data_IF_697195997934
#
_entry.id   IF_697195997934
#
_cell.length_a   1.000
_cell.length_b   1.000
_cell.length_c   1.000
_cell.angle_alpha   90.00
_cell.angle_beta   90.00
_cell.angle_gamma   90.00
#
_symmetry.space_group_name_H-M   'P 1'
#
loop_
_entity.id
_entity.type
_entity.pdbx_description
1 polymer ?
#
# COMPACT_ATOMS: atom_id res chain seq x y z
N UNK A 1 21.11 0.83 0.42
CA UNK A 1 20.30 1.36 1.04
C UNK A 1 19.17 1.08 0.11
N UNK A 2 18.93 0.56 1.50
CA UNK A 2 17.18 -0.17 0.42
C UNK A 2 16.62 0.69 0.47
N UNK A 3 16.21 0.90 -0.03
CA UNK A 3 15.11 1.71 -0.83
C UNK A 3 13.62 1.44 -0.74
N UNK A 4 12.71 1.78 -0.68
CA UNK A 4 11.55 1.70 -1.80
C UNK A 4 10.95 2.00 -2.35
N UNK A 5 10.08 1.27 -2.95
CA UNK A 5 9.35 1.59 -4.47
C UNK A 5 7.81 2.24 -3.99
N UNK A 6 7.60 2.82 -5.18
CA UNK A 6 5.93 3.02 -4.95
C UNK A 6 4.88 1.78 -4.90
N UNK A 7 4.27 1.89 -4.20
CA UNK A 7 2.79 1.20 -4.45
C UNK A 7 2.23 1.19 -5.48
N UNK A 8 1.80 0.74 -6.49
CA UNK A 8 0.96 0.95 -7.37
C UNK A 8 -0.14 1.06 -6.96
N UNK A 9 -0.36 1.43 -5.43
CA UNK A 9 -1.73 2.36 -4.80
C UNK A 9 -1.01 3.27 -3.99
N UNK A 10 0.26 3.88 -4.45
CA UNK A 10 0.82 5.04 -4.01
C UNK A 10 -0.10 6.24 -4.24
N UNK A 11 -0.30 6.51 -2.79
CA UNK A 11 -1.60 7.52 -2.81
C UNK A 11 -3.42 7.72 -3.75
N UNK A 12 -3.21 6.54 -3.89
CA UNK A 12 -4.49 6.08 -4.84
C UNK A 12 -5.69 6.50 -3.53
N UNK A 13 -6.56 7.20 -4.20
CA UNK A 13 -8.13 7.16 -3.24
C UNK A 13 -8.58 5.63 -3.22
N UNK A 14 -8.99 5.56 -2.09
CA UNK A 14 -10.03 4.11 -1.63
C UNK A 14 -11.41 4.37 -1.93
N UNK A 15 -12.32 3.25 -1.57
CA UNK A 15 -13.11 3.68 -1.77
C UNK A 15 -14.45 3.08 -0.75
N UNK A 16 -14.85 2.83 -0.40
CA UNK A 16 -16.10 1.79 0.30
C UNK A 16 -16.69 0.99 -0.96
N UNK A 17 -17.64 -0.04 -0.80
CA UNK A 17 -18.23 -0.64 -1.63
C UNK A 17 -19.56 0.41 -2.28
N UNK A 18 -19.58 1.04 -1.41
CA UNK A 18 -21.20 1.95 -1.66
C UNK A 18 -20.50 3.43 -2.87
N UNK A 19 -19.16 3.46 -3.14
CA UNK A 19 -18.84 4.42 -3.30
C UNK A 19 -18.30 5.41 -2.81
N UNK A 20 -18.26 5.64 -1.50
CA UNK A 20 -18.02 6.84 -0.73
C UNK A 20 -16.40 6.59 -0.68
N UNK A 21 -15.49 7.61 -0.46
CA UNK A 21 -14.61 7.83 0.01
C UNK A 21 -14.21 7.00 1.32
N UNK A 22 -13.57 6.45 1.46
CA UNK A 22 -13.21 4.97 2.35
C UNK A 22 -11.87 5.81 3.83
N UNK A 23 -12.78 6.88 4.12
CA UNK A 23 -12.00 8.16 4.88
C UNK A 23 -11.80 7.33 6.33
N UNK A 24 -10.75 6.80 7.31
CA UNK A 24 -10.66 6.51 8.15
C UNK A 24 -10.92 4.83 8.24
N UNK A 25 -10.67 4.50 7.17
CA UNK A 25 -10.41 2.53 6.79
C UNK A 25 -9.27 2.55 7.06
N UNK A 26 -8.84 1.17 7.70
CA UNK A 26 -7.60 0.41 7.72
C UNK A 26 -7.18 -0.18 6.52
N UNK A 27 -5.95 0.01 6.29
CA UNK A 27 -4.68 -0.63 5.02
C UNK A 27 -4.13 -1.65 5.97
N UNK A 28 -4.57 -2.86 6.03
CA UNK A 28 -3.29 -3.60 6.69
C UNK A 28 -2.48 -3.98 5.29
N UNK A 29 -0.91 -4.08 5.57
CA UNK A 29 -0.10 -5.01 5.00
C UNK A 29 0.87 -6.27 5.39
N UNK A 30 1.02 -7.30 4.31
CA UNK A 30 0.88 -8.24 4.93
C UNK A 30 2.48 -8.94 3.96
N UNK A 31 2.98 -9.69 4.33
CA UNK A 31 4.06 -11.19 3.40
C UNK A 31 2.85 -11.21 2.56
N UNK A 32 2.80 -11.64 1.10
CA UNK A 32 2.24 -11.85 0.06
C UNK A 32 1.34 -13.58 0.68
N UNK A 33 0.23 -13.42 0.32
CA UNK A 33 -0.33 -15.03 0.60
C UNK A 33 -0.27 -15.21 2.32
N UNK A 34 0.06 -13.93 3.51
CA UNK A 34 -0.18 -14.60 4.60
C UNK A 34 -1.16 -13.43 5.27
N UNK A 35 -0.98 -13.47 6.45
CA UNK A 35 -1.26 -12.63 7.59
C UNK A 35 -0.36 -11.97 8.18
N UNK A 36 1.37 -12.30 8.10
CA UNK A 36 2.13 -11.46 8.51
C UNK A 36 2.31 -10.17 8.10
N UNK A 37 2.43 -9.34 9.83
CA UNK A 37 2.75 -7.81 8.93
C UNK A 37 4.04 -7.59 8.06
N UNK A 38 3.70 -6.89 7.30
CA UNK A 38 5.05 -6.59 6.64
C UNK A 38 4.69 -4.98 6.29
N UNK A 39 6.83 -4.58 6.83
CA UNK A 39 5.98 -3.15 6.62
C UNK A 39 6.25 -1.83 5.39
N UNK A 40 5.29 -1.40 5.49
CA UNK A 40 5.84 0.03 4.32
C UNK A 40 6.00 1.36 4.61
N UNK A 41 6.19 2.39 3.96
CA UNK A 41 7.04 3.70 4.62
C UNK A 41 6.44 4.60 3.71
N UNK A 42 6.32 5.81 4.65
CA UNK A 42 5.93 7.12 3.91
C UNK A 42 6.88 7.62 3.02
N UNK A 43 8.45 7.16 3.15
CA UNK A 43 9.52 7.78 2.37
C UNK A 43 9.73 6.91 1.08
N UNK A 44 10.82 7.47 0.06
CA UNK A 44 11.37 6.30 -0.78
C UNK A 44 12.75 5.55 -0.11
N UNK A 45 13.28 6.34 0.58
CA UNK A 45 14.51 6.16 1.41
C UNK A 45 14.02 5.01 2.68
N UNK A 46 13.12 4.20 2.72
CA UNK A 46 12.27 3.33 3.90
C UNK A 46 12.98 3.76 5.13
N UNK A 47 12.69 5.19 5.50
CA UNK A 47 13.40 5.39 6.76
C UNK A 47 12.38 5.16 7.78
N UNK A 48 10.81 5.54 7.32
CA UNK A 48 10.14 6.10 8.21
C UNK A 48 8.84 5.13 8.03
N UNK A 49 8.52 4.01 8.52
CA UNK A 49 7.76 3.18 8.55
C UNK A 49 5.98 3.62 8.70
N UNK A 50 4.93 3.31 7.99
CA UNK A 50 3.98 3.55 8.39
C UNK A 50 3.61 2.75 9.21
N UNK A 51 2.94 3.08 9.96
CA UNK A 51 1.83 2.52 11.26
C UNK A 51 1.06 0.87 10.08
N UNK A 52 1.06 -0.14 11.13
CA UNK A 52 0.43 -1.09 10.12
C UNK A 52 -0.70 -1.62 10.99
N UNK A 53 -2.07 -1.54 10.88
CA UNK A 53 -2.47 -1.21 9.49
C UNK A 53 -2.48 0.43 9.04
N UNK A 54 -2.50 0.49 8.21
CA UNK A 54 -2.42 2.10 7.68
C UNK A 54 -3.53 2.82 7.71
N UNK A 55 -4.06 3.73 8.62
CA UNK A 55 -5.33 4.65 8.38
C UNK A 55 -5.21 5.95 7.25
N UNK A 56 -6.22 5.95 6.46
CA UNK A 56 -6.41 6.31 5.97
C UNK A 56 -6.92 7.78 6.22
N UNK A 57 -6.92 8.79 5.48
CA UNK A 57 -6.89 9.67 5.82
C UNK A 57 -8.73 10.33 5.03
N UNK A 58 -8.59 11.35 5.91
CA UNK A 58 -10.33 12.23 5.44
C UNK A 58 -10.77 11.87 4.16
N UNK A 59 -10.15 12.02 3.12
CA UNK A 59 -10.11 11.69 1.57
C UNK A 59 -9.78 10.16 1.15
N UNK A 60 -9.29 9.12 2.08
CA UNK A 60 -9.47 8.03 2.07
C UNK A 60 -8.07 7.44 1.00
N UNK A 61 -6.60 8.32 1.38
CA UNK A 61 -5.65 8.02 0.86
C UNK A 61 -4.44 7.65 1.98
N UNK A 62 -3.61 7.15 1.14
CA UNK A 62 -2.36 7.42 2.45
C UNK A 62 -1.26 7.23 1.63
N UNK A 63 0.31 7.81 1.74
CA UNK A 63 1.31 7.26 1.12
C UNK A 63 1.71 6.15 0.82
N UNK A 64 2.14 4.98 0.50
CA UNK A 64 2.09 4.11 0.85
C UNK A 64 3.69 3.91 -0.40
N UNK A 65 4.95 3.71 0.17
CA UNK A 65 6.16 3.11 -0.43
C UNK A 65 6.78 1.39 -0.10
N UNK A 66 6.66 0.64 -0.80
CA UNK A 66 6.81 -0.71 -0.51
C UNK A 66 8.18 -0.79 -0.47
N UNK A 67 8.79 -2.25 -0.12
CA UNK A 67 10.20 -2.08 0.26
C UNK A 67 10.31 -2.89 -1.20
N UNK A 68 11.68 -2.51 -1.65
CA UNK A 68 12.10 -3.48 -3.28
C UNK A 68 12.22 -4.74 -2.68
N UNK A 69 11.57 -5.55 -3.72
CA UNK A 69 11.91 -7.03 -4.05
C UNK A 69 10.66 -8.04 -3.37
N UNK A 70 9.80 -7.00 -2.65
CA UNK A 70 8.92 -7.94 -1.66
C UNK A 70 8.13 -7.58 -2.12
N UNK A 71 7.06 -8.94 -1.99
CA UNK A 71 5.41 -8.61 -2.30
C UNK A 71 4.42 -8.78 -1.27
N UNK A 72 3.60 -8.27 -1.61
CA UNK A 72 2.86 -7.86 -0.46
C UNK A 72 0.81 -8.44 -0.82
N UNK A 73 0.57 -8.42 0.50
CA UNK A 73 -0.78 -8.58 0.35
C UNK A 73 -1.45 -7.18 0.89
N UNK A 74 -2.44 -6.31 0.84
CA UNK A 74 -3.36 -5.70 0.90
C UNK A 74 -4.36 -5.68 1.46
N UNK A 75 -4.88 -5.85 2.65
CA UNK A 75 -6.27 -5.71 3.03
C UNK A 75 -7.16 -4.56 3.38
N UNK A 76 -8.51 -3.96 2.98
CA UNK A 76 -8.87 -2.98 3.60
C UNK A 76 -10.02 -3.09 4.24
N UNK A 77 -10.12 -2.69 5.47
CA UNK A 77 -11.00 -3.10 6.53
C UNK A 77 -11.84 -1.43 6.56
N UNK A 78 -12.59 -2.00 6.94
CA UNK A 78 -13.80 -1.02 7.36
C UNK A 78 -13.01 -0.56 9.11
N UNK A 79 -13.56 0.78 9.52
CA UNK A 79 -12.60 1.52 10.88
C UNK A 79 -13.29 0.09 12.06
N UNK A 80 -14.70 -0.41 11.96
CA UNK A 80 -14.63 -1.60 12.46
C UNK A 80 -13.84 -3.15 12.50
N UNK A 81 -12.86 -3.14 11.55
CA UNK A 81 -12.27 -4.23 11.05
C UNK A 81 -13.27 -5.19 10.57
N UNK A 82 -14.06 -4.97 9.82
CA UNK A 82 -14.99 -6.08 8.62
C UNK A 82 -13.97 -5.28 7.21
N UNK A 83 -13.96 -6.90 6.49
CA UNK A 83 -12.72 -6.63 5.24
C UNK A 83 -13.91 -6.26 4.48
N UNK A 84 -13.12 -5.26 3.36
CA UNK A 84 -13.89 -4.40 2.47
C UNK A 84 -13.29 -5.56 1.25
N UNK A 85 -11.93 -5.34 0.97
CA UNK A 85 -11.60 -6.15 -0.08
C UNK A 85 -9.63 -6.22 0.28
N UNK A 86 -9.45 -7.55 -0.49
CA UNK A 86 -8.36 -7.92 -0.35
C UNK A 86 -7.66 -8.24 -1.44
N UNK A 87 -6.15 -7.26 -1.63
CA UNK A 87 -5.56 -7.61 -3.18
C UNK A 87 -4.30 -8.12 -2.72
N UNK A 88 -3.93 -9.39 -3.76
CA UNK A 88 -2.67 -10.13 -3.38
C UNK A 88 -1.60 -9.98 -4.24
N UNK A 89 -0.15 -9.99 -4.08
CA UNK A 89 0.93 -10.20 -5.46
C UNK A 89 1.18 -8.27 -5.40
N UNK A 90 0.92 -7.24 -4.51
CA UNK A 90 1.19 -5.99 -4.81
C UNK A 90 2.91 -5.45 -4.70
N UNK A 91 3.84 -5.57 -5.32
CA UNK A 91 5.01 -5.45 -5.69
C UNK A 91 5.25 -3.57 -6.26
N UNK A 92 6.53 -3.17 -5.51
CA UNK A 92 6.74 -1.86 -6.14
C UNK A 92 6.78 -1.69 -7.57
N UNK A 93 5.99 -0.50 -7.87
CA UNK A 93 6.06 -0.17 -9.21
C UNK A 93 7.74 0.71 -9.63
N UNK A 94 8.36 0.35 -11.07
CA UNK A 94 9.52 0.28 -10.82
C UNK A 94 9.77 2.01 -10.82
N UNK A 95 10.80 2.50 -10.35
CA UNK A 95 11.22 3.91 -11.32
C UNK A 95 11.40 4.01 -12.58
N UNK A 96 11.41 5.33 -12.70
CA UNK A 96 11.59 5.42 -14.51
C UNK A 96 12.85 5.14 -14.59
N UNK A 97 13.78 4.49 -14.94
CA UNK A 97 14.98 4.81 -14.81
C UNK A 97 15.16 4.79 -16.33
N UNK A 98 14.53 4.00 -16.81
CA UNK A 98 14.72 3.92 -17.95
C UNK A 98 14.94 3.03 -18.73
N UNK A 99 16.00 2.42 -18.30
CA UNK A 99 16.58 1.60 -19.30
C UNK A 99 15.85 0.39 -18.88
N UNK A 100 15.10 -0.04 -18.07
CA UNK A 100 14.59 -1.33 -18.44
C UNK A 100 12.80 -0.83 -18.67
N UNK A 101 12.87 0.45 -18.58
CA UNK A 101 11.19 0.56 -18.61
C UNK A 101 10.65 0.91 -20.25
N UNK A 102 9.76 0.62 -20.65
CA UNK A 102 9.91 0.30 -21.56
C UNK A 102 8.46 1.14 -21.70
N UNK A 103 8.07 1.38 -22.25
CA UNK A 103 6.88 2.42 -22.78
C UNK A 103 5.99 1.22 -23.55
N UNK A 104 5.36 1.02 -24.07
CA UNK A 104 5.03 0.58 -24.79
C UNK A 104 4.74 1.13 -25.58
#
# INVERSE_FOLDING_TARGET
>A
MATSAQSPYFNTQFFTDAGAVAASYKLYTYVSGTTTPQATYTDQAGTVANANPIILDSAGRATIWLTVGETYTFALKTPADATVKTWDGISGVPLPNATSYLPL
#
